data_IF_046402174276
#
_entry.id   IF_046402174276
#
_cell.length_a   1.000
_cell.length_b   1.000
_cell.length_c   1.000
_cell.angle_alpha   90.00
_cell.angle_beta   90.00
_cell.angle_gamma   90.00
#
_symmetry.space_group_name_H-M   'P 1'
#
loop_
_entity.id
_entity.type
_entity.pdbx_description
1 polymer ?
#
# COMPACT_ATOMS: atom_id res chain seq x y z
N UNK A 1 15.46 -7.00 20.94
CA UNK A 1 15.19 -6.26 20.31
C UNK A 1 14.90 -4.96 20.96
N UNK A 2 15.41 -3.75 20.09
CA UNK A 2 15.63 -2.50 20.95
C UNK A 2 14.11 -1.65 20.79
N UNK A 3 13.28 -2.48 20.40
CA UNK A 3 11.63 -1.23 20.14
C UNK A 3 11.90 -0.49 18.99
N UNK A 4 12.43 -0.12 18.40
CA UNK A 4 12.98 0.75 17.13
C UNK A 4 11.65 0.63 16.24
N UNK A 5 10.99 1.44 15.66
CA UNK A 5 9.41 1.53 15.34
C UNK A 5 10.12 1.33 13.75
N UNK A 6 9.70 0.81 12.96
CA UNK A 6 10.00 0.26 11.73
C UNK A 6 9.02 0.20 10.54
N UNK A 7 9.48 1.57 8.97
CA UNK A 7 8.90 1.19 7.94
C UNK A 7 9.22 0.21 7.17
N UNK A 8 8.84 -0.12 6.53
CA UNK A 8 9.38 -1.39 4.87
C UNK A 8 9.35 -0.28 3.53
N UNK A 9 10.37 -0.28 3.03
CA UNK A 9 10.32 0.74 1.71
C UNK A 9 10.89 -0.92 0.54
N UNK A 10 9.67 -0.99 -0.37
CA UNK A 10 9.99 -2.34 -1.09
C UNK A 10 10.65 -1.13 -2.53
N UNK A 11 11.71 -1.07 -2.21
CA UNK A 11 12.42 -0.03 -3.19
C UNK A 11 12.58 -1.13 -5.13
N UNK A 12 13.02 -0.55 -5.86
CA UNK A 12 13.21 -1.51 -7.07
C UNK A 12 12.53 -1.86 -8.17
N UNK A 13 10.67 -1.87 -7.79
CA UNK A 13 10.07 -2.09 -8.39
C UNK A 13 9.98 -1.77 -10.18
N UNK A 14 10.84 -1.36 -10.58
CA UNK A 14 11.79 -0.90 -12.15
C UNK A 14 12.05 -1.96 -12.73
N UNK A 15 12.83 -2.98 -11.82
CA UNK A 15 13.75 -3.95 -11.63
C UNK A 15 13.27 -5.40 -12.16
N UNK A 16 13.97 -6.36 -13.07
CA UNK A 16 13.50 -7.54 -13.76
C UNK A 16 13.25 -8.48 -12.57
N UNK A 17 12.38 -9.29 -12.56
CA UNK A 17 11.90 -10.07 -11.35
C UNK A 17 11.53 -9.02 -9.65
N UNK A 18 10.88 -8.23 -10.24
CA UNK A 18 10.12 -7.42 -9.06
C UNK A 18 9.00 -8.09 -8.48
N UNK A 19 8.86 -8.05 -7.32
CA UNK A 19 7.58 -9.00 -6.78
C UNK A 19 6.67 -8.68 -5.77
N UNK A 20 6.23 -7.33 -5.48
CA UNK A 20 5.85 -6.51 -4.12
C UNK A 20 5.24 -7.69 -3.27
N UNK A 21 4.19 -8.53 -3.43
CA UNK A 21 3.56 -9.27 -2.90
C UNK A 21 4.51 -10.55 -2.22
N UNK A 22 5.47 -11.14 -3.25
CA UNK A 22 6.45 -12.06 -2.60
C UNK A 22 7.28 -11.59 -1.85
N UNK A 23 7.97 -10.02 -1.63
CA UNK A 23 8.56 -8.68 -0.76
C UNK A 23 7.62 -9.00 0.82
N UNK A 24 6.26 -8.58 0.59
CA UNK A 24 5.34 -8.51 1.89
C UNK A 24 5.21 -10.43 2.55
N UNK A 25 5.44 -11.18 1.80
CA UNK A 25 5.42 -12.45 2.21
C UNK A 25 6.38 -12.73 3.06
N UNK A 26 7.62 -12.10 2.41
CA UNK A 26 9.28 -12.90 2.87
C UNK A 26 9.27 -11.95 4.11
N UNK A 27 8.56 -10.68 4.28
CA UNK A 27 8.79 -10.18 5.78
C UNK A 27 8.48 -10.86 6.58
N UNK A 28 6.87 -11.40 6.22
CA UNK A 28 6.15 -12.09 7.52
C UNK A 28 7.06 -13.18 8.09
N UNK A 29 7.31 -14.24 6.73
CA UNK A 29 8.09 -16.05 7.05
C UNK A 29 9.19 -15.34 7.63
N UNK A 30 10.30 -14.47 7.13
CA UNK A 30 11.61 -14.63 7.15
C UNK A 30 11.70 -14.09 8.53
N UNK A 31 11.37 -13.04 8.87
CA UNK A 31 11.10 -11.98 10.00
C UNK A 31 10.59 -12.26 11.29
N UNK A 32 9.21 -12.96 11.21
CA UNK A 32 8.36 -12.71 11.92
C UNK A 32 7.56 -11.47 11.86
N UNK A 33 7.37 -10.95 11.22
CA UNK A 33 7.18 -9.53 11.50
C UNK A 33 5.19 -9.45 10.72
N UNK A 34 4.94 -8.29 11.21
CA UNK A 34 3.12 -8.23 10.77
C UNK A 34 3.59 -6.95 9.76
N UNK A 35 3.94 -7.52 8.21
CA UNK A 35 3.97 -6.10 7.29
C UNK A 35 2.50 -5.87 6.84
N UNK A 36 1.93 -4.35 7.23
CA UNK A 36 0.72 -4.07 6.40
C UNK A 36 0.67 -2.65 5.12
N UNK A 37 0.61 -3.54 4.18
CA UNK A 37 0.71 -2.75 2.86
C UNK A 37 -0.13 -1.72 3.05
N UNK A 38 0.53 -0.36 2.65
CA UNK A 38 0.07 0.63 2.63
C UNK A 38 -0.52 1.38 1.30
N UNK A 39 0.54 1.10 0.43
CA UNK A 39 0.76 0.93 -0.86
C UNK A 39 0.85 -0.14 -1.52
N UNK A 40 0.31 0.15 -3.02
CA UNK A 40 0.20 -1.16 -3.64
C UNK A 40 0.62 -1.09 -5.37
N UNK A 41 1.62 -1.18 -6.13
CA UNK A 41 2.36 -0.94 -6.74
C UNK A 41 1.32 -1.45 -8.26
N UNK A 42 1.44 0.19 -9.27
CA UNK A 42 0.76 0.07 -10.48
C UNK A 42 2.12 -0.46 -11.48
N UNK A 43 1.92 -1.67 -11.71
CA UNK A 43 3.06 -2.30 -12.82
C UNK A 43 4.29 -2.61 -11.73
N UNK A 44 4.57 -3.95 -13.30
CA UNK A 44 6.12 -3.86 -12.05
C UNK A 44 7.07 -4.08 -13.21
N UNK A 45 8.84 -4.27 -12.72
CA UNK A 45 9.26 -4.07 -14.21
C UNK A 45 9.66 -2.71 -14.87
N UNK A 46 9.74 -3.21 -16.30
CA UNK A 46 9.71 -1.63 -17.05
C UNK A 46 8.68 -1.48 -17.17
N UNK A 47 7.21 -2.06 -16.71
CA UNK A 47 5.70 -1.46 -16.92
C UNK A 47 5.26 -0.78 -15.28
N UNK A 48 6.76 -0.28 -14.52
CA UNK A 48 5.95 -0.03 -13.23
C UNK A 48 5.92 1.68 -13.17
N UNK A 49 4.63 2.07 -13.24
CA UNK A 49 3.62 3.18 -13.66
C UNK A 49 3.48 4.16 -12.31
N UNK A 50 4.17 3.64 -10.96
CA UNK A 50 3.56 4.19 -9.70
C UNK A 50 2.75 3.63 -8.71
N UNK A 51 1.71 3.84 -8.06
CA UNK A 51 1.48 3.18 -6.99
C UNK A 51 0.11 3.89 -6.55
N UNK A 52 -0.52 2.88 -5.51
CA UNK A 52 -1.98 3.48 -5.07
C UNK A 52 -1.61 3.56 -3.58
N UNK A 53 -1.97 4.91 -3.13
CA UNK A 53 -1.93 4.86 -1.85
C UNK A 53 -3.85 4.71 -1.31
N UNK A 54 -3.59 3.56 -0.20
CA UNK A 54 -4.62 2.78 0.20
C UNK A 54 -5.18 3.53 1.51
N UNK A 55 -4.55 4.95 1.95
CA UNK A 55 -4.96 5.81 2.71
C UNK A 55 -6.39 6.47 2.36
N UNK A 56 -5.64 7.25 1.27
CA UNK A 56 -6.73 8.05 0.39
C UNK A 56 -7.26 7.61 -0.71
N UNK A 57 -6.90 6.20 -1.38
CA UNK A 57 -7.86 5.68 -2.00
C UNK A 57 -7.21 6.56 -3.63
N UNK A 58 -6.29 6.58 -3.64
CA UNK A 58 -5.96 6.98 -4.77
C UNK A 58 -4.74 6.56 -5.87
N UNK A 59 -4.84 6.71 -6.92
CA UNK A 59 -3.86 6.44 -7.49
C UNK A 59 -2.41 7.59 -8.20
N UNK A 60 -1.24 7.21 -7.70
CA UNK A 60 -0.22 8.55 -8.05
C UNK A 60 0.54 7.44 -9.14
N UNK A 61 0.32 8.27 -10.32
CA UNK A 61 1.17 7.59 -11.40
C UNK A 61 2.02 8.05 -12.23
N UNK A 62 2.94 8.30 -12.73
CA UNK A 62 4.32 9.33 -13.46
C UNK A 62 4.24 8.94 -14.75
N UNK A 63 3.96 9.88 -15.49
CA UNK A 63 4.15 9.87 -16.88
C UNK A 63 5.49 9.41 -17.55
N UNK A 64 6.21 9.74 -16.82
CA UNK A 64 7.81 9.58 -17.20
C UNK A 64 8.85 9.68 -16.18
N UNK A 65 10.03 8.78 -16.56
CA UNK A 65 11.24 8.46 -15.37
C UNK A 65 11.67 9.73 -15.08
N UNK A 66 11.46 10.85 -15.50
CA UNK A 66 12.47 11.95 -15.37
C UNK A 66 12.08 12.12 -13.85
N UNK A 67 13.30 12.76 -13.29
CA UNK A 67 13.59 12.78 -11.58
C UNK A 67 12.90 13.93 -10.98
N UNK A 68 12.34 15.02 -12.27
CA UNK A 68 11.15 16.20 -11.74
C UNK A 68 9.54 15.86 -12.36
N UNK A 69 9.68 14.52 -12.94
CA UNK A 69 8.53 14.57 -13.20
C UNK A 69 7.28 14.21 -11.98
N UNK A 70 6.44 15.01 -11.96
CA UNK A 70 5.26 15.46 -11.07
C UNK A 70 4.24 13.91 -11.29
N UNK A 71 3.89 13.67 -10.11
CA UNK A 71 2.88 12.67 -10.53
C UNK A 71 1.46 12.97 -10.33
N UNK A 72 0.55 12.61 -11.95
CA UNK A 72 -0.74 12.83 -11.93
C UNK A 72 -1.64 12.02 -10.73
N UNK A 73 -2.55 12.53 -10.13
CA UNK A 73 -3.41 11.45 -8.67
C UNK A 73 -4.71 11.19 -9.73
N UNK A 74 -5.50 10.11 -10.07
CA UNK A 74 -6.44 9.60 -10.56
C UNK A 74 -7.29 8.50 -9.42
N UNK A 75 -8.41 8.48 -10.04
CA UNK A 75 -9.26 7.41 -8.85
C UNK A 75 -8.85 6.18 -9.64
N UNK A 76 -8.67 5.46 -8.23
CA UNK A 76 -9.03 4.18 -8.50
C UNK A 76 -10.38 3.64 -8.71
N UNK A 77 -10.30 3.18 -10.28
CA UNK A 77 -11.38 2.71 -10.82
C UNK A 77 -11.01 1.01 -10.93
N UNK A 78 -11.93 0.03 -11.33
CA UNK A 78 -12.00 -1.03 -11.90
C UNK A 78 -11.42 -0.99 -13.20
N UNK A 79 -11.66 -0.61 -13.65
CA UNK A 79 -10.75 0.11 -15.49
C UNK A 79 -9.31 0.48 -15.40
N UNK A 80 -8.77 0.70 -13.97
CA UNK A 80 -7.33 1.56 -14.04
C UNK A 80 -6.11 0.56 -14.41
N UNK A 81 -6.03 -0.55 -14.73
CA UNK A 81 -5.04 -1.51 -15.05
C UNK A 81 -5.08 -1.33 -16.77
N UNK A 82 -7.05 -1.49 -17.43
CA UNK A 82 -6.86 -0.88 -18.73
C UNK A 82 -6.36 0.31 -19.40
N UNK A 83 -6.92 1.65 -18.44
CA UNK A 83 -6.48 2.82 -18.64
C UNK A 83 -4.40 3.12 -18.55
N UNK A 84 -4.03 2.18 -17.77
CA UNK A 84 -2.68 2.89 -17.76
C UNK A 84 -1.92 1.48 -18.48
N UNK A 85 -2.43 0.44 -19.19
CA UNK A 85 -1.71 -0.08 -20.47
C UNK A 85 -1.02 -1.66 -19.74
N UNK A 86 -1.93 -1.66 -18.57
CA UNK A 86 -1.41 -3.03 -17.54
C UNK A 86 -1.60 -4.09 -17.69
N UNK A 87 -0.59 -4.79 -18.56
CA UNK A 87 -0.84 -6.41 -19.43
C UNK A 87 -0.44 -7.83 -18.62
N UNK A 88 0.57 -7.44 -17.33
CA UNK A 88 1.30 -8.21 -16.92
C UNK A 88 0.12 -8.85 -15.67
N UNK A 89 -0.22 -10.35 -15.79
CA UNK A 89 -1.23 -10.63 -15.33
C UNK A 89 -1.23 -10.78 -13.59
N UNK A 90 0.20 -11.27 -13.35
CA UNK A 90 -0.08 -11.13 -11.84
C UNK A 90 0.07 -8.95 -10.83
N UNK A 91 0.37 -8.10 -11.89
CA UNK A 91 0.11 -6.57 -11.76
C UNK A 91 -1.61 -6.67 -11.81
N UNK A 92 -2.08 -6.89 -12.89
CA UNK A 92 -3.56 -7.37 -12.69
C UNK A 92 -4.54 -7.46 -11.86
N UNK A 93 -3.84 -8.91 -10.84
CA UNK A 93 -4.14 -9.27 -9.54
C UNK A 93 -4.14 -8.68 -8.71
N UNK A 94 -2.93 -8.33 -8.79
CA UNK A 94 -2.82 -7.26 -7.65
C UNK A 94 -3.39 -5.84 -7.65
N UNK A 95 -3.54 -5.21 -8.74
CA UNK A 95 -5.10 -3.86 -8.80
C UNK A 95 -5.70 -4.63 -8.53
N UNK A 96 -6.42 -5.84 -9.12
CA UNK A 96 -8.23 -6.29 -8.82
C UNK A 96 -8.21 -6.64 -7.00
N UNK A 97 -6.93 -6.67 -6.06
CA UNK A 97 -7.17 -7.02 -5.02
C UNK A 97 -7.04 -6.17 -4.10
N UNK A 98 -7.03 -4.71 -4.88
CA UNK A 98 -6.99 -3.32 -4.22
C UNK A 98 -8.17 -3.40 -3.11
N UNK A 99 -8.98 -3.53 -3.34
CA UNK A 99 -10.11 -3.83 -1.90
C UNK A 99 -10.04 -4.30 -0.77
N UNK A 100 -9.59 -5.46 -1.14
CA UNK A 100 -8.95 -6.51 -0.21
C UNK A 100 -7.86 -6.18 0.65
N UNK A 101 -7.04 -5.08 -0.03
CA UNK A 101 -5.91 -4.47 0.50
C UNK A 101 -6.26 -3.78 2.13
N UNK A 102 -7.09 -3.10 0.78
CA UNK A 102 -7.63 -1.71 1.62
C UNK A 102 -8.26 -1.82 2.60
N UNK A 103 -9.00 -3.11 2.85
CA UNK A 103 -10.17 -3.99 4.16
C UNK A 103 -9.26 -4.23 5.35
N UNK A 104 -7.89 -5.00 5.13
CA UNK A 104 -6.96 -5.25 5.49
C UNK A 104 -6.33 -4.09 6.38
N UNK A 105 -5.98 -3.28 5.48
CA UNK A 105 -5.49 -1.85 5.98
C UNK A 105 -6.39 -0.85 7.06
N UNK A 106 -7.56 -1.32 6.71
CA UNK A 106 -8.61 -0.30 7.86
C UNK A 106 -9.23 -1.24 8.91
N UNK A 107 -8.88 -2.23 9.04
CA UNK A 107 -9.09 -3.23 10.39
C UNK A 107 -8.25 -3.49 10.61
N UNK A 108 -6.49 -3.35 10.18
CA UNK A 108 -5.56 -3.22 11.00
C UNK A 108 -5.22 -1.68 11.74
N UNK A 109 -5.46 -1.11 11.32
CA UNK A 109 -5.69 0.42 11.87
C UNK A 109 -6.39 0.45 12.99
N UNK A 110 -7.67 -0.06 12.87
CA UNK A 110 -9.01 0.37 13.65
C UNK A 110 -8.61 -0.46 14.86
N UNK A 111 -7.96 -1.92 15.19
CA UNK A 111 -7.15 -2.12 15.92
C UNK A 111 -6.13 -1.82 17.21
N UNK A 112 -6.08 -0.33 16.55
CA UNK A 112 -4.92 0.73 17.37
C UNK A 112 -6.21 1.85 17.90
N UNK A 113 -7.49 1.86 17.78
CA UNK A 113 -8.46 2.81 18.05
C UNK A 113 -9.55 2.51 18.36
N UNK A 114 -10.07 2.12 20.13
CA UNK A 114 -11.11 1.36 19.99
C UNK A 114 -12.40 2.24 19.49
N UNK A 115 -12.27 3.32 20.11
CA UNK A 115 -13.58 4.81 19.42
C UNK A 115 -13.53 4.88 17.63
N UNK A 116 -12.54 4.73 17.46
CA UNK A 116 -12.76 4.40 15.87
C UNK A 116 -13.43 2.61 14.93
N UNK A 117 -13.22 1.69 15.82
CA UNK A 117 -13.69 0.80 15.38
C UNK A 117 -14.80 0.74 16.00
N UNK A 118 -15.69 1.05 17.09
CA UNK A 118 -16.99 1.50 17.69
C UNK A 118 -17.63 2.25 16.75
N UNK A 119 -17.22 3.48 15.82
CA UNK A 119 -18.25 4.15 14.97
C UNK A 119 -18.36 3.44 13.56
N UNK A 120 -17.01 2.78 13.40
CA UNK A 120 -17.07 1.46 11.98
C UNK A 120 -18.03 0.53 11.93
N UNK A 121 -18.58 0.09 13.11
CA UNK A 121 -19.28 -1.09 13.35
C UNK A 121 -20.64 -0.60 13.52
N UNK A 122 -20.92 0.91 14.11
CA UNK A 122 -22.06 1.73 14.07
C UNK A 122 -22.59 1.81 12.58
N UNK A 123 -21.48 2.78 12.31
CA UNK A 123 -21.80 3.72 11.17
C UNK A 123 -21.83 2.58 9.60
N UNK A 124 -20.86 2.16 9.54
CA UNK A 124 -20.91 0.87 8.48
C UNK A 124 -19.90 2.13 7.53
N UNK A 125 -19.30 3.21 7.76
CA UNK A 125 -18.66 3.86 6.83
C UNK A 125 -16.92 3.85 7.37
N UNK A 126 -16.04 3.38 6.26
CA UNK A 126 -14.75 3.81 6.49
C UNK A 126 -13.96 4.66 7.26
N UNK A 127 -13.06 4.40 7.82
CA UNK A 127 -12.94 6.06 8.70
C UNK A 127 -12.27 7.00 7.80
N UNK A 128 -11.94 8.07 8.58
CA UNK A 128 -11.39 9.45 7.46
C UNK A 128 -9.98 8.61 7.31
N UNK A 129 -9.04 9.55 6.15
CA UNK A 129 -8.01 9.37 6.20
C UNK A 129 -6.96 9.84 7.46
N UNK A 130 -7.39 11.04 7.92
CA UNK A 130 -6.77 11.41 8.98
C UNK A 130 -7.02 10.39 10.22
N UNK A 131 -7.52 9.62 10.71
CA UNK A 131 -8.13 8.29 11.64
C UNK A 131 -7.13 7.53 11.21
N UNK A 132 -7.35 6.83 9.69
CA UNK A 132 -6.01 5.83 9.79
C UNK A 132 -4.91 6.57 9.49
N UNK A 133 -4.38 7.75 9.21
CA UNK A 133 -3.10 8.10 9.52
C UNK A 133 -2.61 7.79 10.79
N UNK A 134 -3.28 8.23 11.80
CA UNK A 134 -3.21 8.45 13.69
C UNK A 134 -2.86 6.92 13.92
N UNK A 135 -4.24 6.03 13.35
CA UNK A 135 -3.86 4.50 13.97
C UNK A 135 -2.74 3.77 13.51
N UNK A 136 -2.53 4.47 12.30
CA UNK A 136 -1.32 3.50 11.25
C UNK A 136 0.37 4.17 12.41
N UNK A 137 0.16 5.44 12.37
CA UNK A 137 1.29 6.08 13.43
C UNK A 137 1.40 5.15 14.90
N UNK A 138 0.36 5.00 15.19
CA UNK A 138 0.03 4.65 16.79
C UNK A 138 0.79 2.98 16.61
N UNK A 139 0.32 2.19 15.31
CA UNK A 139 0.41 1.04 15.65
C UNK A 139 2.15 0.63 14.84
N UNK A 140 2.29 1.92 14.46
CA UNK A 140 4.34 1.39 13.75
C UNK A 140 4.77 2.29 15.24
N UNK A 141 4.95 2.96 16.18
CA UNK A 141 5.31 3.52 16.71
C UNK A 141 5.72 2.11 17.93
N UNK A 142 4.22 1.50 18.24
CA UNK A 142 3.97 0.31 18.94
C UNK A 142 4.48 -0.65 19.32
N UNK A 143 5.25 -0.67 17.33
CA UNK A 143 5.74 -2.29 16.73
C UNK A 143 4.53 -3.30 16.52
N UNK A 144 3.18 -2.77 16.82
CA UNK A 144 2.06 -3.29 16.20
C UNK A 144 2.12 -3.86 14.88
N UNK A 145 2.95 -3.40 14.26
CA UNK A 145 2.93 -3.82 12.29
C UNK A 145 3.73 -2.79 12.02
N UNK A 146 4.24 -2.92 10.87
CA UNK A 146 5.20 -2.68 9.74
C UNK A 146 4.62 -1.84 9.03
N UNK A 147 4.41 -0.49 8.42
CA UNK A 147 3.99 0.02 7.10
C UNK A 147 4.69 -0.65 5.72
N UNK A 148 4.03 -0.95 4.56
CA UNK A 148 4.54 -1.25 3.44
C UNK A 148 4.47 -0.58 2.40
N UNK A 149 5.40 0.39 1.52
CA UNK A 149 5.44 1.09 0.58
C UNK A 149 6.14 0.63 -0.40
N UNK A 150 6.22 1.02 -1.62
CA UNK A 150 6.08 0.25 -2.80
C UNK A 150 6.91 1.48 -3.75
N UNK A 151 8.39 1.49 -4.54
CA UNK A 151 8.07 2.37 -5.74
C UNK A 151 10.08 2.17 -6.29
N UNK A 152 10.40 3.03 -7.06
CA UNK A 152 11.81 2.90 -7.34
C UNK A 152 12.62 4.14 -7.06
N UNK A 153 13.75 4.02 -6.68
CA UNK A 153 14.43 5.23 -6.37
C UNK A 153 16.14 5.00 -6.55
N UNK A 154 16.13 5.62 -7.78
CA UNK A 154 18.12 4.84 -8.54
C UNK A 154 18.69 6.28 -8.54
#
# INVERSE_FOLDING_TARGET
NYGVPRVCYVNKMDRSGASFTRCVEMIKKRLGARPLPVQIPIGSEDNFKGMIDLVEMKALVWDSDDKDAEWQTLEVTPDLADKLDIHVPTDRKILADVEKYRTELVDTCLEMDDEAMHKYLEDGHAPSAEVLRKCLRKGTVTGAFNPVLCGSSY
#
